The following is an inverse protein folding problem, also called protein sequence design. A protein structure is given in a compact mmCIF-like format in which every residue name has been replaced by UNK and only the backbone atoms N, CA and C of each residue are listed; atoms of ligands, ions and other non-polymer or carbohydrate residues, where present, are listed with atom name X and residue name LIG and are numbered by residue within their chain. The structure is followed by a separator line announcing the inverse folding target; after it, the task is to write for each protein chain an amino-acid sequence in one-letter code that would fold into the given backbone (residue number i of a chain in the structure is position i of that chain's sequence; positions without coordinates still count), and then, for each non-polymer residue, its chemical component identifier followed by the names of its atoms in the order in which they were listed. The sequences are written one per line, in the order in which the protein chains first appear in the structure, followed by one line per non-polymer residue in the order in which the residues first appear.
data_IF_429623566561
#
_entry.id   IF_429623566561
#
_cell.length_a   1.000
_cell.length_b   1.000
_cell.length_c   1.000
_cell.angle_alpha   90.00
_cell.angle_beta   90.00
_cell.angle_gamma   90.00
#
_symmetry.space_group_name_H-M   'P 1'
#
loop_
_entity.id
_entity.type
_entity.pdbx_description
1 polymer ?
#
# COMPACT_ATOMS: atom_id res chain seq x y z
N UNK A 1 55.88 23.65 -11.15
CA UNK A 1 55.26 23.28 -12.36
C UNK A 1 53.52 24.15 -12.25
N UNK A 2 53.61 24.86 -12.99
CA UNK A 2 52.34 25.81 -13.56
C UNK A 2 50.88 24.77 -13.99
N UNK A 3 49.91 23.79 -13.39
CA UNK A 3 48.73 23.08 -14.18
C UNK A 3 48.42 24.69 -14.75
N UNK A 4 48.55 23.74 -16.51
CA UNK A 4 47.44 25.11 -17.64
C UNK A 4 46.42 25.03 -17.24
N UNK A 5 46.02 26.53 -17.26
CA UNK A 5 44.42 27.20 -16.47
C UNK A 5 43.38 26.10 -16.85
N UNK A 6 43.43 25.27 -18.44
CA UNK A 6 42.28 24.18 -18.61
C UNK A 6 42.15 23.13 -17.91
N UNK A 7 43.43 22.59 -17.29
CA UNK A 7 43.72 21.74 -16.68
C UNK A 7 42.83 22.11 -15.24
N UNK A 8 43.23 23.25 -14.60
CA UNK A 8 42.40 23.47 -13.46
C UNK A 8 41.08 23.55 -13.14
N UNK A 9 40.80 24.40 -14.43
CA UNK A 9 39.32 24.62 -14.74
C UNK A 9 38.53 22.86 -14.79
N UNK A 10 39.03 22.20 -15.35
CA UNK A 10 38.40 20.75 -15.98
C UNK A 10 38.27 19.94 -14.33
N UNK A 11 39.75 20.16 -13.37
CA UNK A 11 39.29 19.76 -12.24
C UNK A 11 38.20 20.40 -11.17
N UNK A 12 38.38 21.78 -10.84
CA UNK A 12 37.36 22.21 -10.44
C UNK A 12 36.02 21.87 -11.11
N UNK A 13 35.51 21.48 -12.43
CA UNK A 13 34.77 21.20 -13.03
C UNK A 13 33.98 19.57 -12.65
N UNK A 14 35.19 18.53 -12.00
CA UNK A 14 35.23 17.70 -12.04
C UNK A 14 34.92 17.76 -10.25
N UNK A 15 35.23 18.27 -9.87
CA UNK A 15 34.86 18.09 -8.09
C UNK A 15 33.43 19.14 -7.63
N UNK A 16 32.95 19.72 -8.38
CA UNK A 16 32.21 20.16 -8.47
C UNK A 16 30.98 19.50 -8.78
N UNK A 17 30.84 18.37 -10.14
CA UNK A 17 30.13 17.86 -10.67
C UNK A 17 29.86 16.29 -9.54
N UNK A 18 30.96 15.88 -9.28
CA UNK A 18 31.23 15.12 -7.66
C UNK A 18 30.17 15.79 -6.58
N UNK A 19 30.50 16.64 -6.35
CA UNK A 19 30.08 17.67 -4.90
C UNK A 19 28.46 17.55 -5.03
N UNK A 20 27.96 17.79 -6.24
CA UNK A 20 26.42 17.99 -6.96
C UNK A 20 25.50 16.23 -6.73
N UNK A 21 26.50 15.32 -7.07
CA UNK A 21 26.24 13.89 -7.21
C UNK A 21 25.96 13.73 -6.00
N UNK A 22 26.89 13.80 -4.49
CA UNK A 22 26.75 13.24 -3.42
C UNK A 22 25.29 13.89 -2.76
N UNK A 23 25.00 15.02 -2.85
CA UNK A 23 24.05 15.75 -2.44
C UNK A 23 22.69 14.73 -3.11
N UNK A 24 22.60 15.00 -4.33
CA UNK A 24 21.45 13.87 -5.07
C UNK A 24 21.32 12.42 -4.88
N UNK A 25 22.18 11.94 -4.42
CA UNK A 25 22.49 10.28 -4.03
C UNK A 25 21.92 10.71 -2.77
N UNK A 26 22.12 10.97 -2.06
CA UNK A 26 21.92 11.01 -0.77
C UNK A 26 20.35 11.22 -0.16
N UNK A 27 19.73 12.10 -1.34
CA UNK A 27 18.85 12.48 -1.16
C UNK A 27 17.80 11.62 -1.67
N UNK A 28 17.80 10.79 -2.94
CA UNK A 28 17.09 9.32 -3.24
C UNK A 28 17.24 8.67 -2.14
N UNK A 29 18.16 8.18 -1.62
CA UNK A 29 18.45 7.31 -0.66
C UNK A 29 17.14 7.46 0.24
N UNK A 30 17.20 8.56 0.97
CA UNK A 30 15.84 9.12 2.19
C UNK A 30 14.93 9.20 1.41
N UNK A 31 14.51 9.57 0.60
CA UNK A 31 13.26 9.37 -0.03
C UNK A 31 13.19 7.92 -0.86
N UNK A 32 13.77 6.91 -0.44
CA UNK A 32 13.52 5.51 -0.89
C UNK A 32 13.27 4.91 0.51
N UNK A 33 14.35 5.21 1.21
CA UNK A 33 13.96 4.60 2.90
C UNK A 33 12.54 5.03 3.35
N UNK A 34 12.06 6.48 3.16
CA UNK A 34 10.70 7.10 3.19
C UNK A 34 9.80 6.32 2.73
N UNK A 35 10.05 6.17 1.30
CA UNK A 35 8.76 4.96 0.39
C UNK A 35 8.62 3.37 1.24
N UNK A 36 9.97 2.76 1.53
CA UNK A 36 9.75 1.33 2.28
C UNK A 36 9.13 1.95 3.49
N UNK A 37 9.62 2.93 3.91
CA UNK A 37 8.76 3.01 5.63
C UNK A 37 7.51 3.39 5.65
N UNK A 38 6.81 3.73 4.67
CA UNK A 38 5.56 3.82 4.41
C UNK A 38 4.48 3.05 3.98
N UNK A 39 5.39 1.86 3.35
CA UNK A 39 5.03 1.00 2.70
C UNK A 39 4.81 -0.25 4.13
N UNK A 40 5.74 -0.76 4.77
CA UNK A 40 5.56 -1.07 6.16
C UNK A 40 4.20 -0.40 7.11
N UNK A 41 3.62 1.34 6.76
CA UNK A 41 2.54 1.23 7.47
C UNK A 41 0.92 0.78 6.76
N UNK A 42 1.00 0.46 5.63
CA UNK A 42 0.41 0.35 4.80
C UNK A 42 0.23 -0.92 5.08
N UNK A 43 1.36 -2.30 5.14
CA UNK A 43 1.06 -3.53 5.65
C UNK A 43 0.65 -3.58 7.19
N UNK A 44 0.91 -2.76 7.88
CA UNK A 44 0.70 -3.27 8.89
C UNK A 44 -0.79 -2.97 9.23
N UNK A 45 -1.53 -2.14 8.29
CA UNK A 45 -2.74 -1.93 8.88
C UNK A 45 -3.55 -2.88 7.79
N UNK A 46 -3.29 -3.58 6.82
CA UNK A 46 -3.71 -4.49 6.03
C UNK A 46 -3.65 -5.76 6.73
N UNK A 47 -2.50 -6.34 7.61
CA UNK A 47 -2.36 -7.35 8.96
C UNK A 47 -3.37 -6.80 10.10
N UNK A 48 -3.48 -5.58 10.60
CA UNK A 48 -4.90 -5.64 11.48
C UNK A 48 -5.70 -5.94 10.77
N UNK A 49 -6.49 -5.32 9.81
CA UNK A 49 -7.63 -6.19 9.03
C UNK A 49 -7.96 -7.37 9.32
N UNK A 50 -6.87 -8.64 8.74
CA UNK A 50 -6.53 -9.67 8.58
C UNK A 50 -6.87 -10.09 10.40
N UNK A 51 -6.08 -9.56 11.17
CA UNK A 51 -6.50 -10.26 12.42
C UNK A 51 -7.49 -10.01 13.24
N UNK A 52 -8.71 -9.05 12.44
CA UNK A 52 -10.02 -8.69 13.06
C UNK A 52 -11.06 -10.06 13.12
N UNK A 53 -10.39 -10.60 11.49
CA UNK A 53 -11.56 -11.45 10.61
C UNK A 53 -11.77 -12.69 11.87
N UNK A 54 -10.57 -13.48 11.85
CA UNK A 54 -11.19 -14.82 12.69
C UNK A 54 -11.86 -14.62 13.90
N UNK A 55 -12.20 -13.55 14.38
CA UNK A 55 -13.19 -12.92 15.68
C UNK A 55 -14.21 -12.64 15.36
N UNK A 56 -14.55 -12.06 14.07
CA UNK A 56 -15.73 -11.10 13.04
C UNK A 56 -16.61 -12.83 12.68
N UNK A 57 -15.35 -13.84 12.51
CA UNK A 57 -16.25 -14.97 11.72
C UNK A 57 -16.65 -15.77 12.56
N UNK A 58 -16.18 -15.69 14.29
CA UNK A 58 -16.13 -16.83 15.34
C UNK A 58 -17.91 -16.01 16.03
N UNK A 59 -17.98 -14.62 15.81
CA UNK A 59 -19.12 -14.06 16.52
C UNK A 59 -20.09 -14.58 15.33
N UNK A 60 -19.89 -14.03 14.29
CA UNK A 60 -20.93 -14.38 13.63
C UNK A 60 -21.49 -15.90 13.46
N UNK A 61 -20.82 -16.90 13.25
CA UNK A 61 -20.94 -18.20 13.39
C UNK A 61 -21.84 -18.77 14.74
N UNK A 62 -21.70 -18.01 15.97
CA UNK A 62 -22.65 -18.09 17.09
C UNK A 62 -23.70 -18.00 16.67
N UNK A 63 -24.08 -17.14 15.60
CA UNK A 63 -25.84 -16.50 15.71
C UNK A 63 -26.41 -16.82 14.56
N UNK A 64 -25.38 -17.66 13.10
CA UNK A 64 -25.81 -18.04 12.13
C UNK A 64 -25.84 -19.49 12.15
N UNK A 65 -26.77 -20.52 11.21
CA UNK A 65 -26.29 -22.03 11.35
C UNK A 65 -26.13 -21.94 9.64
N UNK A 66 -26.54 -21.45 9.01
CA UNK A 66 -26.44 -21.56 7.47
C UNK A 66 -25.71 -20.94 6.48
N UNK A 67 -24.85 -20.17 7.10
CA UNK A 67 -23.47 -19.85 6.28
C UNK A 67 -22.48 -19.92 6.43
N UNK A 68 -22.41 -21.35 6.11
CA UNK A 68 -21.14 -21.88 6.23
C UNK A 68 -19.97 -21.52 5.47
N UNK A 69 -21.05 -21.83 3.72
CA UNK A 69 -20.03 -20.76 2.56
C UNK A 69 -19.56 -19.60 2.51
N UNK A 70 -20.31 -18.47 3.59
CA UNK A 70 -19.71 -17.13 3.09
C UNK A 70 -18.74 -17.14 4.19
N UNK A 71 -18.50 -17.89 5.08
CA UNK A 71 -17.79 -17.99 6.64
C UNK A 71 -16.54 -18.36 5.93
N UNK A 72 -16.41 -19.00 4.90
CA UNK A 72 -15.46 -20.57 4.64
C UNK A 72 -14.71 -19.45 3.32
N UNK A 73 -15.73 -18.66 2.25
CA UNK A 73 -15.18 -18.20 1.55
C UNK A 73 -14.33 -16.26 2.36
N UNK A 74 -14.87 -16.25 3.20
CA UNK A 74 -14.07 -14.99 4.41
C UNK A 74 -12.68 -16.12 4.36
N UNK A 75 -13.00 -16.52 5.27
CA UNK A 75 -11.55 -17.28 5.73
C UNK A 75 -10.56 -17.70 4.86
N UNK A 76 -10.82 -18.11 3.69
CA UNK A 76 -10.15 -18.78 2.33
C UNK A 76 -9.48 -17.09 1.66
N UNK A 77 -10.08 -16.13 1.46
CA UNK A 77 -10.25 -14.76 1.19
C UNK A 77 -9.08 -14.48 2.02
N UNK A 78 -9.04 -14.28 3.50
CA UNK A 78 -8.20 -14.27 4.67
C UNK A 78 -6.91 -14.90 4.36
N UNK A 79 -6.56 -15.50 4.19
CA UNK A 79 -5.69 -17.07 3.91
C UNK A 79 -4.89 -16.54 2.90
N UNK A 80 -5.26 -16.16 1.50
CA UNK A 80 -4.88 -15.30 0.33
C UNK A 80 -4.29 -14.46 0.39
N UNK A 81 -4.97 -13.41 1.18
CA UNK A 81 -4.05 -12.48 1.80
C UNK A 81 -3.16 -12.10 2.25
N UNK A 82 -3.18 -12.81 3.35
CA UNK A 82 -1.81 -12.85 4.33
C UNK A 82 -0.74 -13.81 3.88
N UNK A 83 -1.07 -14.01 3.05
CA UNK A 83 0.29 -15.08 2.02
C UNK A 83 1.31 -14.38 1.22
N UNK A 84 0.43 -13.38 0.79
CA UNK A 84 0.38 -12.86 -0.50
C UNK A 84 1.60 -10.59 0.58
N UNK A 85 2.99 -11.48 0.77
CA UNK A 85 4.08 -10.81 1.47
C UNK A 85 4.61 -9.84 0.53
N UNK A 86 4.48 -8.96 0.18
CA UNK A 86 5.79 -7.89 -0.99
C UNK A 86 6.73 -7.28 -0.03
N UNK A 87 8.03 -7.96 -0.15
CA UNK A 87 8.99 -6.96 0.49
C UNK A 87 9.08 -5.52 -0.16
N UNK A 88 9.54 -4.57 0.72
CA UNK A 88 9.30 -2.86 0.41
C UNK A 88 10.05 -2.60 -1.21
N UNK A 89 11.62 -3.18 -0.55
CA UNK A 89 12.84 -3.56 -1.53
C UNK A 89 12.76 -3.85 -3.18
N UNK A 90 11.93 -4.64 -3.08
CA UNK A 90 11.57 -5.60 -4.41
C UNK A 90 10.06 -5.16 -5.21
N UNK A 91 9.61 -4.23 -4.48
CA UNK A 91 8.46 -4.24 -4.80
C UNK A 91 7.81 -3.64 -6.36
N UNK A 92 7.79 -4.17 -7.43
CA UNK A 92 7.19 -3.80 -8.67
C UNK A 92 5.69 -3.90 -8.91
N UNK A 93 5.27 -3.44 -10.30
CA UNK A 93 3.79 -3.96 -11.01
C UNK A 93 3.18 -4.63 -10.30
N UNK A 94 3.97 -5.48 -10.85
CA UNK A 94 3.11 -7.08 -10.61
C UNK A 94 3.04 -7.36 -9.25
N UNK A 95 3.61 -7.37 -8.34
CA UNK A 95 3.40 -7.72 -6.89
C UNK A 95 2.67 -7.16 -6.25
N UNK A 96 2.71 -5.41 -6.99
CA UNK A 96 1.68 -4.94 -6.11
C UNK A 96 0.73 -5.16 -6.44
N UNK A 97 0.21 -5.36 -7.79
CA UNK A 97 -1.21 -5.83 -8.21
C UNK A 97 -1.84 -6.99 -7.63
N UNK A 98 -1.16 -7.40 -8.01
CA UNK A 98 -1.35 -8.89 -7.28
C UNK A 98 -1.69 -8.73 -5.47
N UNK A 99 -0.90 -8.02 -5.15
CA UNK A 99 -1.19 -7.63 -3.84
C UNK A 99 -2.55 -6.98 -3.30
N UNK A 100 -3.13 -6.05 -4.47
CA UNK A 100 -4.29 -5.48 -4.39
C UNK A 100 -5.32 -6.26 -4.58
N UNK A 101 -5.28 -6.88 -5.99
CA UNK A 101 -6.05 -8.09 -6.15
C UNK A 101 -6.73 -8.98 -4.83
N UNK A 102 -5.45 -9.46 -4.39
CA UNK A 102 -5.76 -10.67 -3.06
C UNK A 102 -6.41 -9.70 -1.91
N UNK A 103 -6.32 -8.30 -1.50
CA UNK A 103 -7.08 -7.49 -0.71
C UNK A 103 -8.31 -7.22 -1.10
N UNK A 104 -8.48 -6.81 -2.34
CA UNK A 104 -10.20 -6.52 -3.03
C UNK A 104 -10.72 -7.52 -3.25
N UNK A 105 -10.56 -8.91 -3.01
CA UNK A 105 -11.18 -10.19 -2.74
C UNK A 105 -11.58 -10.58 -1.58
N UNK A 106 -10.25 -10.01 -0.36
CA UNK A 106 -10.80 -10.26 0.80
C UNK A 106 -11.96 -8.91 1.77
N UNK A 107 -11.80 -7.85 0.98
CA UNK A 107 -12.75 -6.98 0.99
C UNK A 107 -14.03 -6.94 0.25
N UNK A 108 -14.62 -7.70 -1.05
CA UNK A 108 -15.53 -8.43 -1.72
C UNK A 108 -16.54 -9.11 -0.42
N UNK A 109 -15.48 -10.63 0.11
CA UNK A 109 -15.81 -11.41 0.86
C UNK A 109 -16.26 -10.64 2.23
N UNK A 110 -15.74 -9.85 2.96
CA UNK A 110 -16.13 -9.25 4.08
C UNK A 110 -17.39 -8.44 3.60
N UNK A 111 -17.65 -7.30 2.71
CA UNK A 111 -18.89 -7.09 2.06
C UNK A 111 -20.29 -7.91 2.26
N UNK A 112 -19.92 -9.07 1.25
CA UNK A 112 -20.89 -10.44 1.75
C UNK A 112 -21.56 -10.34 2.96
N UNK A 113 -20.16 -10.93 3.49
CA UNK A 113 -20.56 -11.30 5.30
C UNK A 113 -21.43 -10.26 5.70
N UNK A 114 -21.34 -9.07 5.90
CA UNK A 114 -21.75 -8.23 6.20
C UNK A 114 -23.44 -7.28 5.87
N UNK A 115 -22.95 -8.02 4.36
CA UNK A 115 -24.80 -7.82 3.73
C UNK A 115 -25.85 -8.98 4.31
N UNK A 116 -25.19 -10.15 4.60
CA UNK A 116 -25.68 -11.57 5.26
C UNK A 116 -26.43 -10.96 6.55
N UNK A 117 -25.11 -10.34 7.47
CA UNK A 117 -25.90 -10.55 8.78
C UNK A 117 -27.09 -9.06 9.03
N UNK A 118 -27.75 -8.54 7.93
CA UNK A 118 -29.01 -7.78 7.68
C UNK A 118 -29.97 -8.70 8.46
N UNK A 119 -29.81 -10.03 7.59
CA UNK A 119 -31.18 -10.64 8.39
C UNK A 119 -30.65 -11.56 9.79
N UNK A 120 -29.84 -10.93 10.52
CA UNK A 120 -29.93 -11.56 11.81
C UNK A 120 -29.63 -10.72 12.93
N UNK A 121 -31.01 -9.84 13.39
CA UNK A 121 -31.00 -9.19 14.19
C UNK A 121 -30.46 -8.91 15.72
N UNK A 122 -30.57 -10.45 16.08
CA UNK A 122 -30.07 -10.83 17.32
C UNK A 122 -28.19 -10.33 17.45
N UNK A 123 -27.87 -10.83 16.18
CA UNK A 123 -26.54 -10.96 15.96
C UNK A 123 -26.21 -9.05 15.77
N UNK A 124 -26.53 -8.58 14.81
CA UNK A 124 -26.57 -6.66 14.92
C UNK A 124 -26.60 -6.08 16.41
N UNK A 125 -27.29 -6.76 17.23
CA UNK A 125 -27.78 -6.32 18.60
C UNK A 125 -26.90 -6.42 19.39
N UNK A 126 -26.06 -7.38 19.03
CA UNK A 126 -24.70 -7.70 19.99
C UNK A 126 -23.32 -6.95 19.90
N UNK A 127 -23.26 -6.62 20.86
CA UNK A 127 -22.40 -5.23 21.69
C UNK A 127 -20.93 -5.90 20.55
N UNK A 128 -20.62 -6.79 20.89
CA UNK A 128 -19.03 -7.67 20.09
C UNK A 128 -19.20 -7.25 18.92
N UNK A 129 -20.29 -7.52 18.29
CA UNK A 129 -20.39 -7.33 16.89
C UNK A 129 -20.10 -5.93 16.12
N UNK A 130 -20.75 -5.19 16.82
CA UNK A 130 -20.89 -3.90 16.94
C UNK A 130 -19.44 -2.71 16.98
N UNK A 131 -18.79 -3.55 18.04
CA UNK A 131 -17.06 -3.28 18.36
C UNK A 131 -16.69 -3.76 17.14
N UNK A 132 -16.22 -5.00 16.32
CA UNK A 132 -15.68 -5.24 15.57
C UNK A 132 -16.12 -4.76 14.14
N UNK A 133 -17.42 -4.50 14.20
CA UNK A 133 -17.46 -3.72 12.81
C UNK A 133 -16.84 -2.52 13.01
N UNK A 134 -16.78 -1.31 14.24
CA UNK A 134 -16.33 -0.30 13.76
C UNK A 134 -14.82 -0.15 13.94
N UNK A 135 -14.61 -1.16 14.69
CA UNK A 135 -12.75 -1.54 14.33
C UNK A 135 -12.26 -1.85 12.94
N UNK A 136 -13.43 -2.59 12.20
CA UNK A 136 -12.95 -2.75 10.57
C UNK A 136 -12.91 -1.50 9.94
N UNK A 137 -14.07 -1.15 10.15
CA UNK A 137 -14.11 0.57 9.37
C UNK A 137 -12.87 1.60 9.36
N UNK A 138 -12.85 1.25 10.95
CA UNK A 138 -11.76 2.44 11.34
C UNK A 138 -10.43 2.19 10.94
N UNK A 139 -10.06 0.76 10.57
CA UNK A 139 -8.79 -0.02 9.81
C UNK A 139 -9.49 0.41 8.61
N UNK A 140 -10.04 0.48 7.62
CA UNK A 140 -10.32 0.26 6.34
C UNK A 140 -10.14 1.85 6.07
N UNK A 141 -10.40 2.68 6.80
CA UNK A 141 -10.23 4.32 6.76
C UNK A 141 -8.88 4.77 6.89
N UNK A 142 -8.17 3.86 7.46
CA UNK A 142 -6.63 3.92 7.69
C UNK A 142 -6.00 3.35 6.76
N UNK A 143 -6.14 2.26 6.46
CA UNK A 143 -5.47 2.03 5.01
C UNK A 143 -5.69 2.75 4.04
N UNK A 144 -6.82 3.16 3.69
CA UNK A 144 -7.21 4.61 2.73
C UNK A 144 -6.15 5.59 2.81
N UNK A 145 -6.02 6.61 4.20
CA UNK A 145 -5.00 6.99 4.20
C UNK A 145 -3.55 6.84 4.26
N UNK A 146 -3.27 5.76 4.99
CA UNK A 146 -1.92 5.18 4.08
C UNK A 146 -1.40 4.86 2.80
N UNK A 147 -2.58 4.31 2.14
CA UNK A 147 -2.49 4.21 0.70
C UNK A 147 -2.15 5.35 0.15
N UNK A 148 -2.51 6.24 -0.05
CA UNK A 148 -2.58 8.10 0.09
C UNK A 148 -1.69 8.58 0.15
N UNK A 149 -0.28 8.58 1.42
CA UNK A 149 0.34 8.90 1.75
C UNK A 149 1.75 7.85 1.08
N UNK A 150 1.00 6.67 0.81
CA UNK A 150 2.50 5.90 0.10
C UNK A 150 2.58 6.33 -1.14
N UNK A 151 1.16 7.00 -1.91
CA UNK A 151 1.28 7.12 -3.50
C UNK A 151 1.80 8.50 -3.41
N UNK A 152 1.94 9.28 -2.49
CA UNK A 152 2.40 10.85 -2.69
C UNK A 152 3.80 11.09 -2.55
N UNK A 153 4.01 10.11 -1.54
CA UNK A 153 5.43 9.50 -1.18
C UNK A 153 6.13 8.73 -2.61
N UNK A 154 5.56 8.09 -3.34
CA UNK A 154 5.94 7.59 -4.55
C UNK A 154 6.22 8.53 -5.55
N UNK A 155 4.94 9.28 -5.74
CA UNK A 155 5.22 10.37 -6.53
C UNK A 155 6.52 11.24 -6.45
N UNK A 156 6.90 11.98 -5.75
CA UNK A 156 8.10 12.75 -4.93
C UNK A 156 8.69 11.98 -5.41
N UNK A 157 9.11 10.63 -5.00
CA UNK A 157 10.29 9.78 -5.64
C UNK A 157 11.13 9.67 -6.64
N UNK A 158 9.55 9.07 -7.15
CA UNK A 158 9.76 9.06 -9.37
C UNK A 158 9.81 10.69 -9.61
N UNK A 159 9.01 11.63 -9.17
CA UNK A 159 10.01 12.80 -9.50
C UNK A 159 11.74 13.07 -9.23
N UNK A 160 11.89 12.74 -7.93
CA UNK A 160 13.23 12.62 -7.99
C UNK A 160 13.96 11.92 -9.04
N UNK A 161 13.57 11.13 -9.82
CA UNK A 161 14.60 9.83 -10.60
C UNK A 161 14.37 10.39 -12.17
N UNK A 162 13.58 11.46 -12.39
CA UNK A 162 13.51 11.76 -13.37
C UNK A 162 13.65 13.69 -13.86
N UNK A 163 13.81 14.10 -12.65
CA UNK A 163 14.21 15.50 -12.88
C UNK A 163 15.88 15.81 -12.96
N UNK A 164 16.45 16.87 -13.90
CA UNK A 164 18.23 16.63 -13.81
C UNK A 164 18.41 17.89 -12.01
N UNK A 165 19.12 17.29 -11.80
CA UNK A 165 20.82 16.74 -11.88
C UNK A 165 20.04 15.38 -11.77
N UNK A 166 18.90 15.14 -10.67
CA UNK A 166 18.58 13.42 -10.12
C UNK A 166 18.89 12.50 -11.10
N UNK A 167 17.96 12.27 -12.42
CA UNK A 167 18.02 11.31 -13.58
C UNK A 167 19.72 10.88 -13.76
N UNK A 168 20.75 11.53 -13.56
CA UNK A 168 22.02 11.15 -14.09
C UNK A 168 23.07 10.20 -12.59
N UNK A 169 22.20 10.50 -11.20
CA UNK A 169 22.19 10.14 -10.32
C UNK A 169 21.39 8.69 -10.21
N UNK A 170 20.02 8.79 -10.68
CA UNK A 170 19.46 7.41 -11.00
C UNK A 170 19.92 6.56 -11.31
N UNK A 171 20.73 7.15 -12.76
CA UNK A 171 21.10 5.74 -14.09
C UNK A 171 22.11 5.39 -13.28
N UNK A 172 23.34 5.90 -12.66
CA UNK A 172 24.54 5.70 -12.12
C UNK A 172 24.71 4.56 -11.00
N UNK A 173 23.29 5.19 -10.55
CA UNK A 173 23.57 3.91 -8.98
C UNK A 173 22.40 3.13 -9.09
N UNK A 174 21.34 2.82 -9.96
CA UNK A 174 20.39 2.13 -10.21
C UNK A 174 19.22 2.19 -9.50
N UNK A 175 19.12 3.14 -9.46
CA UNK A 175 17.63 3.81 -8.44
C UNK A 175 16.04 3.64 -9.63
N UNK A 176 15.42 2.61 -9.33
CA UNK A 176 14.32 2.57 -9.70
C UNK A 176 12.60 3.09 -9.34
N UNK A 177 11.99 3.27 -10.27
CA UNK A 177 10.72 3.69 -10.13
C UNK A 177 9.72 2.47 -9.00
N UNK A 178 9.35 3.17 -8.43
CA UNK A 178 8.60 2.50 -7.50
C UNK A 178 7.21 2.37 -7.99
N UNK A 179 6.51 1.53 -7.59
CA UNK A 179 4.73 1.36 -8.37
C UNK A 179 3.80 1.98 -7.13
N UNK A 180 2.89 2.73 -8.17
CA UNK A 180 1.44 3.15 -7.12
C UNK A 180 0.27 2.67 -7.14
N UNK A 181 -0.44 2.81 -6.11
CA UNK A 181 -1.92 2.02 -6.28
C UNK A 181 -2.57 2.54 -7.37
N UNK A 182 -3.20 1.53 -7.56
CA UNK A 182 -3.94 2.14 -8.78
C UNK A 182 -5.45 1.82 -8.10
N UNK A 183 -6.38 2.58 -9.58
CA UNK A 183 -7.85 2.58 -9.10
C UNK A 183 -8.64 1.48 -9.41
N UNK A 184 -9.34 0.73 -8.44
CA UNK A 184 -9.80 -0.53 -8.98
C UNK A 184 -11.06 -0.09 -9.98
N UNK A 185 -11.03 -1.25 -10.38
CA UNK A 185 -11.79 -1.10 -12.06
C UNK A 185 -13.35 -1.13 -11.56
N UNK A 186 -13.74 0.21 -12.00
CA UNK A 186 -15.11 0.48 -12.19
C UNK A 186 -15.02 1.58 -11.19
N UNK A 187 -14.48 2.27 -10.45
CA UNK A 187 -14.25 3.19 -9.29
C UNK A 187 -14.43 4.69 -10.06
N UNK A 188 -14.32 4.57 -11.35
CA UNK A 188 -14.21 5.56 -12.26
C UNK A 188 -16.02 5.82 -12.56
N UNK A 189 -17.08 4.71 -12.16
CA UNK A 189 -18.29 5.12 -12.41
C UNK A 189 -19.02 5.61 -11.35
N UNK A 190 -19.91 7.05 -10.92
CA UNK A 190 -20.63 7.26 -9.94
C UNK A 190 -21.45 6.07 -9.72
N UNK A 191 -21.79 5.62 -8.11
CA UNK A 191 -22.70 4.76 -7.89
C UNK A 191 -24.59 5.61 -8.53
N UNK A 192 -25.36 4.81 -9.27
CA UNK A 192 -26.51 5.23 -9.77
C UNK A 192 -27.04 4.98 -8.39
N UNK A 193 -27.35 6.17 -8.32
CA UNK A 193 -28.84 6.28 -6.97
C UNK A 193 -30.19 6.37 -7.89
N UNK A 194 -31.08 5.17 -7.70
CA UNK A 194 -32.13 5.03 -8.79
C UNK A 194 -33.23 5.48 -7.14
N UNK A 195 -33.67 6.25 -7.24
CA UNK A 195 -34.96 6.64 -6.25
C UNK A 195 -36.00 5.50 -6.50
#
# INVERSE_FOLDING_TARGET
MKLPKIAALAIAAIGMALAFSSCSYNSMVEAEENVNAQWAKVENQYQRRADLIPNLVNTVKGYTTHESETLEAVTAARAKATQMTVDATSLDAESMQRFQEAQGELSQALGRLLSITENYPDLKASQQFIELQAQLEGTENRISTERTRYSDMVAKYNAMLRKFPGIITAKIFGFEAKPQFTAEEGSEKAPEVKF
#
